data_IF_792176993723
#
_entry.id   IF_792176993723
#
_cell.length_a   1.000
_cell.length_b   1.000
_cell.length_c   1.000
_cell.angle_alpha   90.00
_cell.angle_beta   90.00
_cell.angle_gamma   90.00
#
_symmetry.space_group_name_H-M   'P 1'
#
loop_
_entity.id
_entity.type
_entity.pdbx_description
1 polymer ?
#
# COMPACT_ATOMS: atom_id res chain seq x y z
N UNK A 1 -32.73 -5.35 -4.22
CA UNK A 1 -31.77 -7.18 -4.31
C UNK A 1 -30.40 -6.46 -4.97
N UNK A 2 -29.46 -5.48 -4.70
CA UNK A 2 -28.25 -5.36 -6.27
C UNK A 2 -27.50 -6.29 -5.74
N UNK A 3 -27.42 -7.42 -6.32
CA UNK A 3 -26.29 -8.09 -6.81
C UNK A 3 -24.51 -7.74 -7.08
N UNK A 4 -23.97 -7.63 -5.84
CA UNK A 4 -22.01 -7.57 -5.90
C UNK A 4 -21.80 -8.75 -7.29
N UNK A 5 -21.18 -7.46 -8.15
CA UNK A 5 -20.36 -7.85 -8.91
C UNK A 5 -19.20 -7.96 -8.82
N UNK A 6 -18.67 -9.78 -8.64
CA UNK A 6 -17.44 -9.76 -8.23
C UNK A 6 -16.33 -8.87 -9.17
N UNK A 7 -15.48 -8.72 -8.17
CA UNK A 7 -14.28 -8.18 -8.99
C UNK A 7 -13.31 -8.80 -10.15
N UNK A 8 -12.44 -8.15 -10.84
CA UNK A 8 -12.37 -9.21 -12.02
C UNK A 8 -11.25 -9.56 -11.76
N UNK A 9 -10.99 -11.03 -12.28
CA UNK A 9 -9.89 -12.54 -11.47
C UNK A 9 -9.04 -12.24 -12.64
N UNK A 10 -8.17 -11.15 -13.52
CA UNK A 10 -7.22 -11.24 -14.37
C UNK A 10 -6.45 -10.48 -14.39
N UNK A 11 -5.12 -10.84 -13.81
CA UNK A 11 -3.74 -9.92 -13.58
C UNK A 11 -3.87 -8.55 -14.54
N UNK A 12 -4.16 -8.75 -16.08
CA UNK A 12 -4.27 -7.47 -16.57
C UNK A 12 -5.07 -6.39 -16.31
N UNK A 13 -6.57 -6.80 -15.47
CA UNK A 13 -7.42 -5.84 -15.17
C UNK A 13 -6.85 -5.23 -13.89
N UNK A 14 -6.19 -5.87 -12.46
CA UNK A 14 -5.42 -5.35 -11.94
C UNK A 14 -3.95 -4.29 -12.23
N UNK A 15 -3.33 -4.31 -13.52
CA UNK A 15 -2.62 -3.86 -13.88
C UNK A 15 -3.27 -2.28 -14.66
N UNK A 16 -4.59 -2.64 -14.90
CA UNK A 16 -5.55 -0.78 -15.60
C UNK A 16 -5.86 -0.92 -14.45
N UNK A 17 -6.51 -0.92 -13.51
CA UNK A 17 -6.40 -0.13 -12.09
C UNK A 17 -4.80 0.75 -11.49
N UNK A 18 -4.06 -0.05 -11.15
CA UNK A 18 -2.81 0.91 -11.32
C UNK A 18 -2.56 1.98 -11.95
N UNK A 19 -2.70 1.48 -12.81
CA UNK A 19 -2.32 2.95 -14.03
C UNK A 19 -3.34 4.32 -13.80
N UNK A 20 -4.98 4.09 -13.02
CA UNK A 20 -5.96 5.10 -12.66
C UNK A 20 -5.58 5.75 -12.06
N UNK A 21 -4.69 5.68 -10.80
CA UNK A 21 -4.60 6.36 -9.76
C UNK A 21 -3.52 7.34 -10.41
N UNK A 22 -4.27 8.81 -10.32
CA UNK A 22 -3.37 10.05 -10.51
C UNK A 22 -2.05 10.42 -9.66
N UNK A 23 -1.73 9.75 -8.70
CA UNK A 23 -0.79 9.88 -7.84
C UNK A 23 0.57 9.74 -8.36
N UNK A 24 1.03 9.78 -9.42
CA UNK A 24 2.26 9.81 -9.99
C UNK A 24 3.04 10.56 -10.00
N UNK A 25 2.59 11.60 -9.75
CA UNK A 25 3.19 13.24 -10.09
C UNK A 25 3.44 14.17 -8.90
N UNK A 26 2.88 13.93 -7.76
CA UNK A 26 3.12 14.33 -6.73
C UNK A 26 4.51 14.56 -5.50
N UNK A 27 5.28 15.29 -6.02
CA UNK A 27 6.34 15.64 -5.35
C UNK A 27 5.81 15.50 -3.43
N UNK A 28 6.45 14.60 -2.69
CA UNK A 28 5.93 14.44 -1.85
C UNK A 28 6.35 16.09 -0.83
N UNK A 29 5.59 16.92 -0.22
CA UNK A 29 5.77 17.71 0.19
C UNK A 29 5.98 16.79 1.86
N UNK A 30 7.65 17.47 2.25
CA UNK A 30 7.85 17.19 3.89
C UNK A 30 7.18 17.38 4.70
N UNK A 31 6.08 16.16 5.36
CA UNK A 31 5.09 16.81 5.97
C UNK A 31 5.36 17.29 7.58
N UNK A 32 4.93 18.82 7.87
CA UNK A 32 5.67 18.98 8.94
C UNK A 32 5.10 18.16 10.47
N UNK A 33 4.25 17.37 10.10
CA UNK A 33 3.63 16.64 11.18
C UNK A 33 3.17 15.45 10.65
N UNK A 34 4.03 14.00 10.59
CA UNK A 34 3.80 12.65 10.53
C UNK A 34 3.06 11.97 11.25
N UNK A 35 1.79 11.14 10.55
CA UNK A 35 1.07 10.47 11.05
C UNK A 35 1.41 9.59 11.87
N UNK A 36 2.67 8.91 11.86
CA UNK A 36 3.23 8.12 12.84
C UNK A 36 4.78 8.67 13.82
N UNK A 37 4.64 8.02 14.86
CA UNK A 37 5.45 7.88 15.20
C UNK A 37 6.82 7.01 15.23
N UNK A 38 8.23 7.39 15.33
CA UNK A 38 8.97 6.94 14.53
C UNK A 38 9.18 5.62 15.13
N UNK A 39 9.67 4.04 14.28
CA UNK A 39 9.46 3.33 14.91
C UNK A 39 10.39 2.34 14.25
N UNK A 40 10.75 0.47 14.31
CA UNK A 40 11.27 0.08 13.30
C UNK A 40 10.65 0.11 12.31
N UNK A 41 10.09 0.94 11.95
CA UNK A 41 9.70 0.93 10.68
C UNK A 41 10.34 2.13 9.50
N UNK A 42 10.39 1.39 8.13
CA UNK A 42 10.74 2.55 6.67
C UNK A 42 9.90 3.15 6.16
N UNK A 43 9.90 4.81 5.99
CA UNK A 43 8.84 5.40 5.35
C UNK A 43 9.25 4.84 3.32
N UNK A 44 8.28 4.74 2.71
CA UNK A 44 8.07 4.18 1.38
C UNK A 44 7.18 5.06 0.49
N UNK A 45 7.82 5.20 -0.73
CA UNK A 45 6.60 5.89 -1.39
C UNK A 45 5.58 4.85 -1.80
N UNK A 46 4.38 4.93 -2.73
CA UNK A 46 3.70 4.12 -3.64
C UNK A 46 4.31 3.62 -4.58
N UNK A 47 4.83 4.23 -5.33
CA UNK A 47 5.94 3.89 -6.63
C UNK A 47 6.67 2.92 -6.12
N UNK A 48 7.53 2.76 -4.85
CA UNK A 48 8.53 1.96 -4.98
C UNK A 48 7.57 0.27 -4.59
N UNK A 49 6.48 0.65 -3.73
CA UNK A 49 5.59 -0.48 -3.71
C UNK A 49 5.02 -1.46 -4.91
N UNK A 50 4.50 -0.05 -6.25
CA UNK A 50 4.43 -0.55 -7.29
C UNK A 50 5.40 -1.36 -8.32
N UNK A 51 6.50 -1.15 -8.34
CA UNK A 51 7.38 -1.05 -9.21
C UNK A 51 8.63 -2.07 -9.21
N UNK A 52 8.84 -2.02 -7.51
CA UNK A 52 10.05 -3.13 -6.69
C UNK A 52 9.53 -4.32 -5.76
N UNK A 53 8.48 -4.20 -5.88
CA UNK A 53 7.60 -4.85 -4.78
C UNK A 53 6.85 -6.05 -5.38
N UNK A 54 6.90 -7.42 -4.97
CA UNK A 54 6.01 -8.49 -5.01
C UNK A 54 5.22 -8.67 -4.34
N UNK A 55 4.10 -9.52 -4.98
CA UNK A 55 3.65 -10.98 -3.85
C UNK A 55 3.75 -11.98 -3.40
N UNK A 56 4.71 -12.21 -2.08
CA UNK A 56 5.53 -13.53 -2.07
C UNK A 56 4.26 -15.30 -2.05
N UNK A 57 5.62 -15.66 -3.11
CA UNK A 57 4.77 -17.08 -3.52
C UNK A 57 3.81 -17.48 -2.37
N UNK A 58 4.30 -17.59 -1.35
CA UNK A 58 3.48 -18.28 0.15
C UNK A 58 2.14 -17.58 0.28
N UNK A 59 1.46 -16.59 -0.05
CA UNK A 59 1.06 -15.72 -0.19
C UNK A 59 -0.07 -15.62 -1.54
N UNK A 60 0.44 -16.08 -2.48
CA UNK A 60 -0.57 -15.72 -4.07
C UNK A 60 -1.19 -17.28 -3.69
N UNK A 61 -0.88 -18.74 -3.15
CA UNK A 61 -1.88 -19.19 -2.68
C UNK A 61 -3.41 -19.36 -2.21
N UNK A 62 -3.67 -18.33 -2.01
CA UNK A 62 -4.68 -17.35 -2.04
C UNK A 62 -4.95 -16.90 -2.47
N UNK A 63 -6.18 -16.04 -3.03
CA UNK A 63 -6.64 -14.90 -3.74
C UNK A 63 -6.14 -13.39 -2.80
N UNK A 64 -4.94 -13.45 -2.83
CA UNK A 64 -4.10 -12.23 -1.99
C UNK A 64 -4.01 -11.24 -3.21
N UNK A 65 -3.83 -9.71 -2.49
CA UNK A 65 -3.75 -8.25 -3.52
C UNK A 65 -2.48 -8.32 -2.97
N UNK A 66 -1.88 -6.85 -3.41
CA UNK A 66 -0.95 -6.41 -3.30
C UNK A 66 -1.09 -5.28 -2.17
N UNK A 67 0.03 -4.67 -0.96
CA UNK A 67 -0.23 -3.63 -0.28
C UNK A 67 -0.51 -2.62 -1.09
N UNK A 68 -0.01 -2.14 -2.58
CA UNK A 68 -0.92 -1.23 -3.52
C UNK A 68 -1.93 -1.05 -3.68
N UNK A 69 -2.36 -2.42 -3.94
CA UNK A 69 -3.38 -2.30 -4.54
C UNK A 69 -5.05 -1.80 -3.38
N UNK A 70 -4.23 -2.82 -2.15
CA UNK A 70 -4.93 -2.43 -1.02
C UNK A 70 -5.20 -0.90 -0.36
N UNK A 71 -3.57 0.14 -0.54
CA UNK A 71 -4.05 1.54 -0.08
C UNK A 71 -4.87 1.91 -1.22
N UNK A 72 -4.67 1.74 -2.66
CA UNK A 72 -5.60 1.48 -3.70
C UNK A 72 -6.74 1.88 -3.58
N UNK A 73 -7.32 0.63 -3.23
CA UNK A 73 -8.82 0.37 -2.87
C UNK A 73 -9.46 1.12 -1.70
N UNK A 74 -8.98 1.50 -1.00
CA UNK A 74 -9.27 2.41 0.33
C UNK A 74 -9.60 4.14 -0.06
N UNK A 75 -8.46 4.39 -0.90
CA UNK A 75 -8.61 5.83 -1.31
C UNK A 75 -9.59 5.87 -2.42
N UNK A 76 -9.43 5.28 -3.52
CA UNK A 76 -10.91 5.12 -4.13
C UNK A 76 -11.95 5.23 -3.77
N UNK A 77 -11.82 4.34 -2.55
CA UNK A 77 -13.52 4.33 -1.26
C UNK A 77 -13.92 5.37 -1.06
N UNK A 78 -12.21 5.99 -0.11
CA UNK A 78 -12.29 7.34 0.35
C UNK A 78 -13.11 8.85 -0.50
N UNK A 79 -12.57 8.10 -2.00
CA UNK A 79 -12.66 9.76 -3.21
C UNK A 79 -14.81 9.50 -2.80
N UNK A 80 -14.84 8.14 -3.61
CA UNK A 80 -16.61 8.07 -3.48
C UNK A 80 -16.88 8.00 -2.46
N UNK A 81 -16.54 8.12 -1.50
CA UNK A 81 -17.67 8.45 -0.25
C UNK A 81 -17.31 9.98 -0.02
N UNK A 82 -16.40 10.98 0.14
CA UNK A 82 -15.81 12.12 0.28
C UNK A 82 -16.06 12.80 -0.77
N UNK A 83 -16.95 12.80 -1.87
CA UNK A 83 -16.68 13.71 -3.29
C UNK A 83 -16.45 15.18 -3.08
N UNK A 84 -15.67 15.16 -3.65
CA UNK A 84 -15.40 16.65 -3.77
C UNK A 84 -14.20 17.63 -2.90
N UNK A 85 -13.91 16.65 -2.18
CA UNK A 85 -13.27 16.74 -0.91
C UNK A 85 -11.06 16.48 -1.51
N UNK A 86 -10.27 17.37 -0.59
CA UNK A 86 -9.12 16.80 -0.82
C UNK A 86 -8.38 15.76 -0.53
N UNK A 87 -7.47 14.94 -0.54
CA UNK A 87 -6.77 14.19 0.36
C UNK A 87 -5.30 14.38 0.15
N UNK A 88 -4.68 14.69 1.44
CA UNK A 88 -3.50 14.70 1.42
C UNK A 88 -2.59 13.05 0.91
N UNK A 89 -1.52 13.07 0.50
CA UNK A 89 -0.56 11.80 -0.01
C UNK A 89 -0.85 10.78 1.14
N UNK A 90 -0.57 9.60 1.17
CA UNK A 90 -0.65 8.53 1.83
C UNK A 90 0.86 8.38 2.17
N UNK A 91 0.62 8.64 4.21
CA UNK A 91 2.30 7.99 4.62
C UNK A 91 2.43 6.73 4.71
N UNK A 92 3.01 5.86 4.33
CA UNK A 92 3.29 4.73 4.09
C UNK A 92 4.78 3.99 4.64
N UNK A 93 4.31 3.33 5.78
CA UNK A 93 5.31 2.55 6.64
C UNK A 93 5.24 1.12 6.33
N UNK A 94 6.22 0.75 6.30
CA UNK A 94 6.78 -0.85 6.36
C UNK A 94 7.60 -1.49 7.36
N UNK A 95 7.49 -2.63 7.10
CA UNK A 95 8.39 -3.66 7.87
C UNK A 95 9.97 -3.62 7.14
N UNK A 96 10.91 -4.19 8.01
CA UNK A 96 12.13 -4.82 7.46
C UNK A 96 11.66 -5.12 5.49
N UNK A 97 13.00 -5.06 4.81
CA UNK A 97 13.25 -5.82 3.58
C UNK A 97 13.15 -7.32 3.36
N UNK A 98 12.44 -7.73 2.78
CA UNK A 98 12.37 -9.49 2.60
C UNK A 98 13.07 -9.57 1.19
N UNK A 99 14.21 -9.77 1.00
CA UNK A 99 14.65 -10.44 0.19
C UNK A 99 14.50 -12.16 -0.19
N UNK A 100 14.36 -12.09 -1.69
CA UNK A 100 14.32 -13.64 -2.32
C UNK A 100 14.94 -13.41 -3.59
N UNK A 101 14.37 -14.25 -4.60
CA UNK A 101 14.29 -14.86 -6.08
C UNK A 101 13.62 -15.45 -6.57
N UNK A 102 13.39 -15.27 -8.01
CA UNK A 102 12.41 -15.86 -8.64
C UNK A 102 12.52 -17.47 -8.83
N UNK A 103 11.49 -17.88 -8.93
CA UNK A 103 11.69 -19.34 -9.32
C UNK A 103 12.68 -20.21 -10.13
N UNK A 104 13.15 -19.69 -11.23
CA UNK A 104 14.08 -20.34 -11.97
C UNK A 104 15.56 -20.00 -11.59
N UNK A 105 15.43 -19.06 -10.42
CA UNK A 105 16.98 -18.68 -9.88
C UNK A 105 17.67 -19.44 -8.27
N UNK A 106 16.48 -19.92 -8.42
CA UNK A 106 16.14 -21.22 -6.97
C UNK A 106 17.60 -21.87 -6.51
N UNK A 107 18.55 -22.38 -7.52
CA UNK A 107 19.56 -22.73 -7.11
C UNK A 107 20.92 -22.54 -7.40
N UNK A 108 21.15 -21.22 -7.67
CA UNK A 108 21.98 -20.13 -7.88
C UNK A 108 22.52 -19.70 -6.41
N UNK A 109 23.62 -19.10 -5.90
CA UNK A 109 24.31 -18.50 -4.85
C UNK A 109 23.71 -17.27 -5.23
N UNK A 110 23.40 -16.50 -4.06
CA UNK A 110 23.01 -15.29 -3.54
C UNK A 110 23.91 -13.87 -4.51
N UNK A 111 25.51 -14.21 -4.82
CA UNK A 111 26.53 -13.67 -5.52
C UNK A 111 26.41 -13.78 -6.94
N UNK A 112 25.79 -14.51 -7.66
CA UNK A 112 25.07 -14.97 -8.95
C UNK A 112 24.10 -14.34 -9.18
N UNK A 113 23.18 -13.65 -8.28
CA UNK A 113 21.86 -13.60 -8.54
C UNK A 113 21.78 -12.24 -9.97
N UNK A 114 21.19 -11.96 -10.65
CA UNK A 114 20.73 -10.45 -11.33
C UNK A 114 20.25 -10.05 -11.30
N UNK A 115 19.80 -8.39 -10.89
CA UNK A 115 18.89 -7.69 -10.52
C UNK A 115 17.36 -8.40 -10.55
N UNK A 116 17.37 -8.53 -11.78
CA UNK A 116 16.03 -9.27 -12.44
C UNK A 116 15.46 -10.74 -11.46
N UNK A 117 16.52 -11.39 -11.24
CA UNK A 117 16.53 -12.29 -10.22
C UNK A 117 16.28 -12.23 -9.05
N UNK A 118 16.31 -11.25 -8.57
CA UNK A 118 16.18 -10.81 -7.17
C UNK A 118 14.87 -10.01 -6.83
N UNK A 119 13.95 -10.49 -5.73
CA UNK A 119 12.37 -10.11 -5.43
C UNK A 119 12.58 -8.99 -4.39
N UNK A 120 11.63 -8.74 -4.16
CA UNK A 120 11.51 -7.93 -2.35
C UNK A 120 10.51 -7.92 -2.64
N UNK A 121 10.21 -7.76 -0.80
CA UNK A 121 8.30 -7.75 -0.56
C UNK A 121 8.78 -7.24 0.88
N UNK A 122 7.73 -7.02 1.48
CA UNK A 122 7.27 -6.53 3.27
C UNK A 122 6.71 -7.13 3.44
N UNK A 123 6.55 -7.82 4.53
CA UNK A 123 5.97 -8.64 5.19
C UNK A 123 4.44 -8.00 5.63
N UNK A 124 4.63 -6.71 6.31
CA UNK A 124 3.63 -5.68 6.96
C UNK A 124 3.93 -4.41 6.65
N UNK A 125 2.40 -3.74 6.27
CA UNK A 125 2.82 -2.03 5.91
C UNK A 125 1.53 -1.75 6.63
N UNK A 126 1.77 -0.53 6.88
CA UNK A 126 0.71 0.89 7.80
C UNK A 126 0.72 1.72 6.73
N UNK A 127 -0.30 2.18 6.63
CA UNK A 127 -0.78 3.76 6.07
C UNK A 127 -1.70 4.56 6.48
N UNK A 128 -1.72 6.09 6.53
CA UNK A 128 -2.32 6.63 6.55
C UNK A 128 -2.43 8.20 5.78
N UNK A 129 -3.55 8.38 5.43
CA UNK A 129 -3.56 10.25 5.18
C UNK A 129 -4.63 10.74 5.63
N UNK A 130 -4.88 12.10 5.46
CA UNK A 130 -5.77 12.86 6.15
C UNK A 130 -6.81 13.33 4.54
N UNK A 131 -8.03 13.55 4.99
CA UNK A 131 -8.78 14.53 4.57
C UNK A 131 -8.81 16.17 5.01
N UNK A 132 -7.92 17.29 4.98
CA UNK A 132 -7.61 18.34 5.18
C UNK A 132 -9.06 19.74 5.94
N UNK A 133 -9.82 19.12 5.08
CA UNK A 133 -11.05 20.00 4.65
C UNK A 133 -12.16 19.77 5.86
N UNK A 134 -12.28 18.49 6.37
CA UNK A 134 -12.89 17.29 7.14
C UNK A 134 -12.39 17.77 8.36
N UNK A 135 -12.53 18.97 9.48
CA UNK A 135 -12.10 19.49 10.65
C UNK A 135 -13.12 19.39 11.60
N UNK A 136 -12.80 19.21 13.00
CA UNK A 136 -13.42 19.53 14.19
C UNK A 136 -12.52 20.39 15.29
N UNK A 137 -13.35 20.87 15.64
CA UNK A 137 -12.07 21.70 16.80
C UNK A 137 -13.30 21.18 18.00
N UNK A 138 -11.96 20.44 18.86
CA UNK A 138 -12.63 20.08 20.57
C UNK A 138 -11.50 20.93 21.68
N UNK A 139 -12.00 21.71 21.82
CA UNK A 139 -11.58 22.55 23.15
C UNK A 139 -9.85 22.96 22.64
N UNK A 140 -10.52 23.64 21.59
CA UNK A 140 -9.33 24.22 20.80
C UNK A 140 -8.35 23.84 20.21
N UNK A 141 -8.53 22.25 20.07
CA UNK A 141 -7.71 21.49 19.06
C UNK A 141 -8.40 21.20 18.08
N UNK A 142 -7.70 21.53 17.18
CA UNK A 142 -8.26 20.96 15.08
C UNK A 142 -7.39 19.77 15.42
N UNK A 143 -9.37 18.88 15.11
CA UNK A 143 -8.56 17.12 14.91
C UNK A 143 -9.10 17.14 13.52
N UNK A 144 -8.22 16.32 12.15
CA UNK A 144 -8.69 16.14 10.95
C UNK A 144 -9.12 14.82 11.00
N UNK A 145 -10.03 14.87 9.82
CA UNK A 145 -10.21 13.16 9.39
C UNK A 145 -9.21 12.20 8.69
N UNK A 146 -8.67 11.27 9.59
CA UNK A 146 -7.54 10.50 9.28
C UNK A 146 -8.33 9.37 9.13
N UNK A 147 -7.78 8.53 7.17
CA UNK A 147 -7.88 7.64 6.95
C UNK A 147 -6.47 6.75 6.89
N UNK A 148 -7.13 4.99 7.39
CA UNK A 148 -5.28 4.15 7.15
C UNK A 148 -6.25 2.99 7.52
N UNK A 149 -4.54 1.80 7.17
CA UNK A 149 -4.59 0.63 7.13
C UNK A 149 -3.35 -0.10 7.17
N UNK A 150 -3.78 -1.09 8.09
CA UNK A 150 -2.99 -2.08 8.55
C UNK A 150 -3.12 -3.44 7.81
N UNK A 151 -2.16 -3.75 6.74
CA UNK A 151 -1.68 -5.35 6.30
C UNK A 151 -0.74 -5.78 6.93
N UNK A 152 -1.17 -7.41 6.84
CA UNK A 152 0.22 -8.07 6.33
C UNK A 152 -0.34 -9.52 5.41
N UNK A 153 1.35 -10.08 5.02
CA UNK A 153 0.88 -11.04 4.17
C UNK A 153 0.68 -12.45 4.92
N UNK A 154 0.84 -12.51 5.82
CA UNK A 154 0.76 -13.42 6.55
C UNK A 154 -0.15 -13.71 8.36
N UNK A 155 -1.00 -13.03 7.81
CA UNK A 155 -2.19 -13.15 8.79
C UNK A 155 -3.33 -14.06 8.95
N UNK A 156 -2.15 -15.17 9.14
CA UNK A 156 -2.88 -16.40 9.67
C UNK A 156 -3.13 -16.22 11.13
N UNK A 157 -4.20 -15.89 11.80
CA UNK A 157 -4.35 -15.97 13.36
C UNK A 157 -4.05 -14.55 13.31
N UNK A 158 -4.83 -13.41 13.52
CA UNK A 158 -5.42 -12.19 14.00
C UNK A 158 -6.91 -12.28 14.66
N UNK A 159 -7.28 -13.96 15.20
CA UNK A 159 -8.55 -14.02 16.39
C UNK A 159 -8.32 -14.36 17.25
#
# INVERSE_FOLDING_TARGET
MRTLDLLPTRRSDLQEIAETVDFMEVVQPKKDNPHFIEANTQEVTLQHLTNDCIIPSFASMEETISHQSFIGAIVDAAKDYFQGETFDYPEIRISHPINGRISSAMGKKAADLTEEEKTLFYQRMCFCFEIPSIVHDEYGNRLALSIGGVRSYNEINLY
#
